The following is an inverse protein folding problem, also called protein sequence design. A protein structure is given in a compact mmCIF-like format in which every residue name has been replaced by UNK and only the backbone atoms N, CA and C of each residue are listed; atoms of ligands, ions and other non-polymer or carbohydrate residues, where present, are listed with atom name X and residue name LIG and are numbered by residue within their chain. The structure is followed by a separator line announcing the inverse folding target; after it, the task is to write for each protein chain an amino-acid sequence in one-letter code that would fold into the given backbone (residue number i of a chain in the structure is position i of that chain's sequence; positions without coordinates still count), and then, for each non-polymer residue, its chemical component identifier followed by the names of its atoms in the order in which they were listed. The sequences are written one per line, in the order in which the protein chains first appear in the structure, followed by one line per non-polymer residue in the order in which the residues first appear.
data_IF_247103380625
#
_entry.id   IF_247103380625
#
_cell.length_a   1.000
_cell.length_b   1.000
_cell.length_c   1.000
_cell.angle_alpha   90.00
_cell.angle_beta   90.00
_cell.angle_gamma   90.00
#
_symmetry.space_group_name_H-M   'P 1'
#
loop_
_entity.id
_entity.type
_entity.pdbx_description
1 polymer ?
#
# COMPACT_ATOMS: atom_id res chain seq x y z
N UNK A 1 -3.32 21.59 -17.21
CA UNK A 1 -2.20 21.97 -16.51
C UNK A 1 -2.36 20.70 -16.20
N UNK A 2 -1.48 19.84 -16.31
CA UNK A 2 -1.68 18.69 -15.13
C UNK A 2 -0.42 19.48 -14.20
N UNK A 3 -1.31 19.15 -12.62
CA UNK A 3 -0.40 19.51 -11.54
C UNK A 3 0.63 18.21 -11.51
N UNK A 4 1.91 18.80 -11.15
CA UNK A 4 2.81 17.60 -10.99
C UNK A 4 2.24 16.76 -9.42
N UNK A 5 2.11 15.32 -9.27
CA UNK A 5 1.52 14.26 -8.28
C UNK A 5 2.65 14.10 -8.10
N UNK A 6 2.81 13.98 -6.51
CA UNK A 6 4.18 13.64 -5.26
C UNK A 6 4.76 12.16 -5.78
N UNK A 7 5.37 12.17 -6.65
CA UNK A 7 5.92 10.55 -6.59
C UNK A 7 6.14 9.36 -5.93
N UNK A 8 5.03 8.74 -5.47
CA UNK A 8 5.35 7.34 -4.80
C UNK A 8 7.09 6.98 -4.92
N UNK A 9 7.44 6.31 -3.87
CA UNK A 9 9.03 5.79 -3.52
C UNK A 9 9.11 4.76 -4.98
N UNK A 10 8.60 4.02 -5.54
CA UNK A 10 8.03 3.51 -6.74
C UNK A 10 8.68 4.50 -8.13
N UNK A 11 8.16 5.52 -8.19
CA UNK A 11 8.55 6.55 -8.92
C UNK A 11 9.83 7.59 -8.91
N UNK A 12 10.35 7.38 -7.96
CA UNK A 12 11.59 8.01 -7.40
C UNK A 12 12.61 6.98 -8.23
N UNK A 13 12.60 5.55 -8.93
CA UNK A 13 13.28 4.76 -9.30
C UNK A 13 14.80 4.37 -8.03
N UNK A 14 14.08 4.06 -7.14
CA UNK A 14 14.69 3.36 -5.80
C UNK A 14 14.26 2.30 -6.37
N UNK A 15 15.03 1.19 -5.72
CA UNK A 15 15.17 -0.22 -6.58
C UNK A 15 14.48 -0.81 -4.86
N UNK A 16 13.36 -2.32 -5.23
CA UNK A 16 13.06 -2.92 -3.70
C UNK A 16 14.06 -3.13 -3.27
N UNK A 17 14.31 -3.91 -1.96
CA UNK A 17 15.30 -4.15 -1.46
C UNK A 17 14.74 -5.20 -0.64
N UNK A 18 14.96 -6.48 -1.51
CA UNK A 18 14.01 -7.97 -1.07
C UNK A 18 15.25 -8.42 0.34
N UNK A 19 16.10 -8.16 0.72
CA UNK A 19 16.68 -8.81 1.86
C UNK A 19 16.64 -8.04 2.93
N UNK A 20 15.45 -6.93 3.10
CA UNK A 20 15.23 -6.30 4.24
C UNK A 20 14.43 -6.73 5.15
N UNK A 21 14.53 -7.44 6.33
CA UNK A 21 13.96 -8.19 7.04
C UNK A 21 13.02 -7.01 8.11
N UNK A 22 12.75 -5.68 7.99
CA UNK A 22 11.67 -4.83 9.01
C UNK A 22 10.96 -4.27 7.60
N UNK A 23 10.33 -3.83 8.34
CA UNK A 23 8.83 -3.24 7.56
C UNK A 23 9.55 -1.49 7.19
N UNK A 24 10.49 -1.14 8.39
CA UNK A 24 10.71 0.11 7.89
C UNK A 24 12.49 -0.23 7.94
N UNK A 25 12.92 0.66 6.77
CA UNK A 25 14.05 1.11 6.06
C UNK A 25 15.02 1.63 8.11
N UNK A 26 15.90 1.29 8.16
CA UNK A 26 17.20 1.65 9.31
C UNK A 26 18.66 2.02 8.02
N UNK A 27 18.50 3.29 8.54
CA UNK A 27 19.73 3.37 7.73
C UNK A 27 19.88 4.92 6.94
N UNK A 28 21.02 5.58 7.55
CA UNK A 28 20.87 7.19 7.13
C UNK A 28 21.09 7.23 5.80
N UNK A 29 21.87 6.26 5.20
CA UNK A 29 22.28 6.67 3.73
C UNK A 29 20.96 6.47 2.76
N UNK A 30 20.12 5.13 3.17
CA UNK A 30 19.10 5.12 2.22
C UNK A 30 17.57 6.12 2.56
N UNK A 31 17.86 6.88 3.49
CA UNK A 31 17.28 7.88 3.54
C UNK A 31 17.61 9.07 3.21
N UNK A 32 18.41 8.99 3.41
CA UNK A 32 19.25 10.78 2.08
C UNK A 32 18.89 10.41 1.12
N UNK A 33 19.46 9.60 0.34
CA UNK A 33 19.13 9.03 -1.03
C UNK A 33 17.67 8.97 -1.21
N UNK A 34 16.76 8.85 -0.57
CA UNK A 34 15.65 9.06 -0.39
C UNK A 34 15.04 10.70 -0.56
N UNK A 35 15.53 10.88 0.26
CA UNK A 35 15.00 12.15 0.23
C UNK A 35 15.74 13.41 -0.96
N UNK A 36 17.20 13.16 -1.03
CA UNK A 36 17.53 13.79 -2.05
C UNK A 36 16.79 13.63 -3.63
N UNK A 37 15.88 12.62 -3.86
CA UNK A 37 15.30 12.55 -4.80
C UNK A 37 13.69 12.73 -4.85
N UNK A 38 13.23 13.07 -3.55
CA UNK A 38 12.07 13.63 -2.98
C UNK A 38 11.90 14.76 -3.38
N UNK A 39 13.14 15.24 -2.75
CA UNK A 39 13.47 17.07 -2.87
C UNK A 39 13.65 17.63 -4.51
N UNK A 40 14.37 16.46 -5.31
CA UNK A 40 14.27 16.84 -6.45
C UNK A 40 13.24 16.80 -7.41
N UNK A 41 12.47 15.91 -7.01
CA UNK A 41 11.06 16.02 -7.99
C UNK A 41 10.24 16.82 -7.61
N UNK A 42 10.28 17.65 -6.00
CA UNK A 42 9.72 18.62 -5.65
C UNK A 42 10.06 20.37 -6.33
N UNK A 43 10.64 19.57 -6.89
CA UNK A 43 11.59 21.04 -7.75
C UNK A 43 10.22 21.10 -8.70
N UNK A 44 9.92 20.33 -9.40
CA UNK A 44 9.06 20.01 -10.30
C UNK A 44 7.43 21.34 -9.83
N UNK A 45 7.53 21.51 -8.72
CA UNK A 45 6.45 22.35 -8.55
C UNK A 45 6.08 23.02 -7.16
N UNK A 46 7.17 24.34 -6.66
CA UNK A 46 7.16 25.07 -5.74
C UNK A 46 5.82 24.71 -4.75
N UNK A 47 4.79 24.44 -4.64
CA UNK A 47 3.87 24.17 -3.89
C UNK A 47 3.64 22.92 -2.99
N UNK A 48 5.06 22.15 -3.13
CA UNK A 48 5.53 21.24 -2.59
C UNK A 48 6.23 21.58 -1.49
N UNK A 49 6.87 23.12 -1.18
CA UNK A 49 7.53 23.74 -0.21
C UNK A 49 6.33 24.27 0.62
N UNK A 50 5.74 23.87 1.03
CA UNK A 50 5.23 24.48 2.42
C UNK A 50 5.45 23.76 3.88
N UNK A 51 4.03 24.38 4.73
CA UNK A 51 4.63 23.54 6.50
C UNK A 51 4.49 22.17 6.53
N UNK A 52 3.73 21.57 5.30
CA UNK A 52 3.79 20.29 5.70
C UNK A 52 5.10 19.48 5.86
N UNK A 53 6.07 20.09 5.61
CA UNK A 53 7.53 19.38 4.94
C UNK A 53 8.17 19.38 6.90
N UNK A 54 7.63 20.14 7.50
CA UNK A 54 7.66 19.87 9.04
C UNK A 54 6.83 18.55 9.58
N UNK A 55 5.78 18.62 9.31
CA UNK A 55 5.23 17.47 9.41
C UNK A 55 5.53 16.06 9.20
N UNK A 56 5.86 16.00 7.62
CA UNK A 56 6.35 14.86 7.01
C UNK A 56 7.79 14.66 7.52
N UNK A 57 9.26 15.43 7.48
CA UNK A 57 10.36 15.42 7.89
C UNK A 57 10.25 14.77 9.40
N UNK A 58 9.53 15.00 10.34
CA UNK A 58 9.68 14.80 11.51
C UNK A 58 8.80 13.30 11.83
N UNK A 59 7.82 13.14 11.03
CA UNK A 59 7.17 11.62 11.07
C UNK A 59 7.78 10.87 10.95
N UNK A 60 8.95 11.01 9.72
CA UNK A 60 9.42 9.93 9.02
C UNK A 60 10.95 10.17 9.85
N UNK A 61 11.20 11.22 10.60
CA UNK A 61 12.93 10.83 11.94
C UNK A 61 12.14 9.87 12.98
N UNK A 62 10.71 10.29 13.24
CA UNK A 62 10.58 9.36 14.64
C UNK A 62 10.17 8.07 13.97
N UNK A 63 9.83 7.86 12.63
CA UNK A 63 9.67 6.43 12.49
C UNK A 63 11.17 5.63 12.28
N UNK A 64 11.68 6.37 11.46
CA UNK A 64 12.58 5.68 10.85
C UNK A 64 14.42 5.69 11.82
N UNK A 65 14.22 6.39 12.98
CA UNK A 65 15.73 7.00 13.61
C UNK A 65 15.30 6.55 15.42
N UNK A 66 14.33 6.69 15.97
CA UNK A 66 14.14 6.18 16.80
C UNK A 66 13.58 4.69 17.46
N UNK A 67 14.54 4.27 17.51
CA UNK A 67 14.61 2.54 18.72
C UNK A 67 13.11 2.24 18.49
N UNK A 68 12.28 1.60 18.06
CA UNK A 68 11.40 0.97 19.09
C UNK A 68 11.82 -0.75 19.81
N UNK A 69 11.68 0.12 21.07
CA UNK A 69 11.58 -1.49 22.43
C UNK A 69 10.39 -2.42 22.10
N UNK A 70 10.38 -3.42 22.23
CA UNK A 70 8.98 -4.11 22.52
C UNK A 70 7.82 -3.73 21.79
N UNK A 71 8.49 -3.60 20.04
CA UNK A 71 8.14 -3.73 18.96
C UNK A 71 7.27 -4.88 18.13
N UNK A 72 6.35 -5.45 18.50
CA UNK A 72 5.85 -7.08 17.92
C UNK A 72 4.67 -7.06 17.18
N UNK A 73 5.14 -7.23 16.17
CA UNK A 73 3.56 -7.60 14.97
C UNK A 73 3.62 -9.46 15.83
N UNK A 74 1.75 -9.12 15.69
CA UNK A 74 1.35 -10.26 15.33
C UNK A 74 2.03 -11.32 14.62
N UNK A 75 1.92 -11.35 13.11
CA UNK A 75 2.62 -11.96 12.13
C UNK A 75 3.54 -12.32 12.26
N UNK A 76 4.78 -11.80 13.08
CA UNK A 76 5.93 -12.13 13.45
C UNK A 76 5.96 -14.01 14.18
N UNK A 77 4.74 -13.71 14.85
CA UNK A 77 4.31 -15.17 15.41
C UNK A 77 3.33 -15.82 15.11
N UNK A 78 2.34 -15.70 13.84
CA UNK A 78 1.54 -16.35 13.61
C UNK A 78 1.13 -16.04 11.78
N UNK A 79 1.52 -17.09 11.17
CA UNK A 79 1.52 -17.26 9.64
C UNK A 79 0.13 -16.53 9.01
N UNK A 80 -0.04 -15.72 8.58
CA UNK A 80 -1.21 -14.76 7.55
C UNK A 80 -1.24 -15.89 6.76
N UNK A 81 -2.83 -16.19 6.85
CA UNK A 81 -3.44 -17.38 6.36
C UNK A 81 -5.01 -16.76 5.32
N UNK A 82 -5.10 -16.29 4.37
CA UNK A 82 -6.77 -15.58 3.91
C UNK A 82 -7.34 -16.52 4.02
N UNK A 83 -7.67 -17.68 3.98
CA UNK A 83 -8.81 -18.64 4.16
C UNK A 83 -9.05 -18.83 5.18
N UNK A 84 -7.98 -18.57 6.48
CA UNK A 84 -8.30 -19.13 7.61
C UNK A 84 -8.85 -17.50 8.29
N UNK A 85 -8.45 -16.79 8.08
CA UNK A 85 -8.86 -15.39 8.05
C UNK A 85 -10.32 -15.37 7.96
N UNK A 86 -10.39 -15.33 6.21
CA UNK A 86 -11.84 -15.02 6.07
C UNK A 86 -13.05 -16.21 6.59
N UNK A 87 -12.76 -17.27 6.61
CA UNK A 87 -13.44 -18.28 7.31
C UNK A 87 -13.79 -18.04 8.90
N UNK A 88 -12.81 -17.50 9.52
CA UNK A 88 -12.82 -17.21 10.79
C UNK A 88 -13.95 -15.83 10.94
N UNK A 89 -13.83 -14.84 9.79
CA UNK A 89 -14.66 -13.43 10.08
C UNK A 89 -15.77 -14.14 9.47
N UNK A 90 -16.23 -14.44 8.56
CA UNK A 90 -17.65 -14.88 7.97
C UNK A 90 -18.35 -15.64 8.67
N UNK A 91 -18.07 -17.09 9.11
CA UNK A 91 -18.51 -17.62 9.50
C UNK A 91 -18.72 -18.10 11.13
N UNK A 92 -17.72 -17.24 12.13
CA UNK A 92 -17.48 -17.14 13.25
C UNK A 92 -17.88 -15.85 14.09
N UNK A 93 -17.67 -14.88 13.11
CA UNK A 93 -17.91 -13.48 13.64
C UNK A 93 -19.01 -12.93 13.10
N UNK A 94 -19.56 -13.39 11.86
CA UNK A 94 -20.28 -12.89 11.17
C UNK A 94 -20.31 -11.64 10.21
N UNK A 95 -19.15 -11.32 10.12
CA UNK A 95 -18.22 -10.04 9.90
C UNK A 95 -19.04 -9.76 8.32
N UNK A 96 -19.76 -8.64 8.12
CA UNK A 96 -20.42 -8.05 7.39
C UNK A 96 -19.23 -7.99 5.54
N UNK A 97 -19.47 -8.51 4.84
CA UNK A 97 -18.57 -8.58 3.20
C UNK A 97 -19.09 -7.38 2.33
N UNK A 98 -17.85 -6.79 1.23
CA UNK A 98 -18.68 -5.92 0.49
C UNK A 98 -19.19 -6.62 -0.76
N UNK A 99 -20.22 -5.80 -1.06
CA UNK A 99 -21.49 -6.51 -2.23
C UNK A 99 -20.82 -6.24 -3.67
N UNK A 100 -19.97 -5.48 -3.75
CA UNK A 100 -18.92 -5.15 -5.22
C UNK A 100 -17.66 -5.89 -5.59
N UNK A 101 -16.95 -6.58 -4.52
CA UNK A 101 -16.29 -7.50 -4.27
C UNK A 101 -16.34 -8.62 -3.84
N UNK A 102 -15.16 -9.75 -4.05
CA UNK A 102 -15.18 -10.87 -3.73
C UNK A 102 -13.76 -10.48 -2.25
N UNK A 103 -13.20 -10.09 -2.50
CA UNK A 103 -12.08 -9.78 -1.31
C UNK A 103 -12.87 -9.02 0.16
N UNK A 104 -12.12 -9.68 0.88
CA UNK A 104 -12.05 -9.08 2.56
C UNK A 104 -11.04 -7.96 2.83
N UNK A 105 -10.49 -7.96 2.00
CA UNK A 105 -9.10 -7.21 2.30
C UNK A 105 -9.29 -5.77 1.07
N UNK A 106 -8.80 -4.52 1.83
CA UNK A 106 -9.40 -3.04 1.88
C UNK A 106 -11.11 -2.72 0.99
N UNK A 107 -11.65 -3.73 2.19
CA UNK A 107 -13.59 -3.23 1.66
C UNK A 107 -13.89 -2.15 2.66
N UNK A 108 -13.23 -0.67 3.33
CA UNK A 108 -13.64 -0.02 4.08
C UNK A 108 -14.98 1.31 3.31
N UNK A 109 -14.21 2.63 3.75
CA UNK A 109 -14.72 3.46 3.06
C UNK A 109 -14.80 4.22 1.15
N UNK A 110 -14.24 3.39 0.97
CA UNK A 110 -14.26 3.35 -0.89
C UNK A 110 -12.97 4.21 -1.18
N UNK A 111 -12.18 4.97 -0.38
CA UNK A 111 -10.68 5.43 -0.77
C UNK A 111 -9.98 4.52 -1.19
N UNK A 112 -10.28 3.05 -1.28
CA UNK A 112 -9.27 1.95 -2.18
C UNK A 112 -10.22 1.58 -3.31
N UNK A 113 -10.84 1.66 -3.55
CA UNK A 113 -11.73 1.95 -5.08
C UNK A 113 -10.85 2.95 -5.81
N UNK A 114 -11.22 4.28 -5.33
CA UNK A 114 -10.37 5.17 -5.51
C UNK A 114 -9.36 5.39 -6.23
N UNK A 115 -8.21 5.20 -5.01
CA UNK A 115 -6.44 5.01 -5.50
C UNK A 115 -6.01 3.65 -6.12
N UNK A 116 -6.82 2.51 -6.34
CA UNK A 116 -6.70 1.34 -7.43
C UNK A 116 -7.05 1.62 -8.63
N UNK A 117 -8.40 2.30 -8.39
CA UNK A 117 -8.62 2.98 -10.25
C UNK A 117 -7.83 3.16 -10.74
N UNK A 118 -6.79 4.69 -9.51
CA UNK A 118 -5.72 5.32 -10.39
C UNK A 118 -4.43 4.69 -10.70
N UNK A 119 -4.34 3.82 -9.65
CA UNK A 119 -3.06 3.26 -10.12
C UNK A 119 -3.60 1.90 -11.50
N UNK A 120 -4.45 1.07 -11.37
CA UNK A 120 -4.67 0.63 -12.66
C UNK A 120 -4.91 1.22 -14.18
N UNK A 121 -4.82 2.68 -14.06
CA UNK A 121 -4.57 3.29 -15.31
C UNK A 121 -3.95 3.73 -15.72
N UNK A 122 -2.65 4.72 -14.37
CA UNK A 122 -1.50 5.04 -14.82
C UNK A 122 -0.49 4.10 -15.07
N UNK A 123 -0.56 2.89 -13.96
CA UNK A 123 0.55 2.10 -14.04
C UNK A 123 0.53 0.45 -14.32
N UNK A 124 -0.71 -0.01 -14.27
CA UNK A 124 -1.54 -1.38 -15.02
C UNK A 124 -1.13 -1.91 -13.82
N UNK A 125 -1.49 -1.49 -12.63
CA UNK A 125 -1.54 -2.33 -11.29
C UNK A 125 -1.69 -1.90 -10.47
N UNK A 126 -2.42 -2.35 -9.46
CA UNK A 126 -2.86 -2.11 -7.99
C UNK A 126 -2.26 -2.61 -6.30
N UNK A 127 -2.48 -2.67 -5.55
CA UNK A 127 -2.25 -2.85 -4.25
C UNK A 127 -2.36 -4.06 -4.11
N UNK A 128 -3.85 -4.91 -4.73
CA UNK A 128 -4.14 -6.35 -5.24
C UNK A 128 -3.10 -6.92 -6.03
N UNK A 129 -2.39 -6.41 -6.88
CA UNK A 129 -1.02 -7.49 -7.53
C UNK A 129 -0.06 -7.20 -6.20
N UNK A 130 0.34 -5.94 -5.35
CA UNK A 130 0.96 -6.20 -4.55
C UNK A 130 1.04 -7.04 -3.74
N UNK A 131 0.03 -7.44 -3.20
CA UNK A 131 -0.73 -8.31 -1.93
C UNK A 131 -0.83 -9.72 -2.55
N UNK A 132 -1.21 -10.05 -3.82
CA UNK A 132 -1.08 -11.53 -4.31
C UNK A 132 0.14 -11.75 -4.75
N UNK A 133 1.36 -10.64 -5.13
CA UNK A 133 3.06 -10.66 -5.03
C UNK A 133 3.79 -11.40 -4.08
N UNK A 134 2.94 -11.14 -2.86
CA UNK A 134 3.72 -11.41 -1.35
C UNK A 134 3.18 -12.59 -1.23
N UNK A 135 1.71 -12.62 -1.58
CA UNK A 135 1.74 -14.39 -1.24
C UNK A 135 2.06 -15.25 -1.88
N UNK A 136 2.32 -14.81 -2.95
CA UNK A 136 3.66 -15.85 -3.78
C UNK A 136 5.43 -16.10 -3.03
N UNK A 137 5.30 -15.18 -2.45
CA UNK A 137 6.74 -15.22 -2.10
C UNK A 137 7.03 -15.84 -1.05
N UNK A 138 5.91 -15.57 0.36
CA UNK A 138 5.62 -16.39 1.04
C UNK A 138 5.45 -18.05 1.34
N UNK A 139 4.88 -18.49 -0.25
CA UNK A 139 4.62 -19.78 -0.30
C UNK A 139 3.53 -20.24 -0.19
N UNK A 140 2.61 -18.84 -0.20
CA UNK A 140 1.09 -19.28 0.25
C UNK A 140 0.01 -19.65 -1.06
N UNK A 141 0.28 -19.29 -2.17
CA UNK A 141 -0.53 -18.99 -3.23
C UNK A 141 0.28 -19.19 -4.56
N UNK A 142 -0.15 -20.06 -5.38
CA UNK A 142 0.40 -20.45 -6.85
C UNK A 142 0.10 -18.91 -7.53
N UNK A 143 0.82 -18.80 -9.04
CA UNK A 143 0.92 -17.70 -8.98
C UNK A 143 -0.45 -17.35 -10.40
N UNK A 144 -0.67 -18.84 -10.96
CA UNK A 144 -2.12 -18.86 -11.66
C UNK A 144 -2.93 -18.52 -11.18
N UNK A 145 -3.13 -19.26 -9.62
CA UNK A 145 -4.53 -18.46 -8.77
C UNK A 145 -4.32 -17.05 -8.61
N UNK A 146 -3.71 -16.65 -8.35
CA UNK A 146 -2.66 -14.96 -7.68
C UNK A 146 -3.63 -14.25 -9.35
N UNK A 147 -3.09 -14.56 -10.09
CA UNK A 147 -3.23 -14.01 -11.40
C UNK A 147 -4.88 -13.92 -11.65
N UNK A 148 -5.52 -14.85 -11.10
CA UNK A 148 -6.92 -15.13 -11.16
C UNK A 148 -7.52 -13.95 -10.42
N UNK A 149 -6.99 -13.98 -9.40
CA UNK A 149 -7.55 -12.98 -8.16
C UNK A 149 -8.02 -11.95 -8.56
N UNK A 150 -6.21 -11.40 -8.92
CA UNK A 150 -6.18 -10.32 -9.40
C UNK A 150 -6.66 -9.55 -10.80
N UNK A 151 -7.34 -10.29 -11.53
CA UNK A 151 -8.09 -9.81 -12.79
C UNK A 151 -9.28 -9.87 -12.18
N UNK A 152 -10.26 -10.40 -11.20
CA UNK A 152 -11.16 -9.91 -10.53
C UNK A 152 -11.38 -9.25 -9.64
N UNK A 153 -10.31 -8.63 -8.73
CA UNK A 153 -10.20 -7.97 -7.50
C UNK A 153 -9.97 -6.08 -7.80
N UNK A 154 -9.16 -6.14 -9.39
CA UNK A 154 -8.86 -4.98 -10.37
C UNK A 154 -9.97 -4.38 -10.67
N UNK A 155 -11.10 -5.07 -10.44
CA UNK A 155 -12.38 -4.71 -11.12
C UNK A 155 -12.88 -3.04 -11.08
N UNK A 156 -13.10 -1.97 -11.79
CA UNK A 156 -13.52 -0.71 -11.28
C UNK A 156 -14.33 -0.69 -10.39
N UNK A 157 -14.64 -0.81 -9.23
CA UNK A 157 -15.59 -0.76 -8.16
C UNK A 157 -16.93 0.57 -8.73
N UNK A 158 -17.29 1.33 -9.38
CA UNK A 158 -17.57 2.51 -9.85
C UNK A 158 -18.97 3.09 -9.00
N UNK A 159 -19.33 2.21 -8.42
CA UNK A 159 -20.38 2.89 -7.52
C UNK A 159 -20.00 3.04 -5.66
N UNK A 160 -18.94 2.58 -5.79
CA UNK A 160 -17.88 2.71 -4.47
C UNK A 160 -16.96 3.98 -4.26
N UNK A 161 -16.43 3.51 -5.88
CA UNK A 161 -15.83 5.10 -6.38
C UNK A 161 -16.95 6.65 -6.30
N UNK A 162 -17.77 6.41 -6.74
CA UNK A 162 -18.76 7.80 -6.46
C UNK A 162 -19.14 7.84 -5.31
N UNK A 163 -19.62 6.38 -4.80
CA UNK A 163 -19.98 7.09 -3.26
C UNK A 163 -18.76 7.87 -2.17
N UNK A 164 -17.60 7.79 -2.19
CA UNK A 164 -16.34 8.17 -2.18
C UNK A 164 -16.18 9.31 -2.66
N UNK A 165 -16.52 10.07 -3.89
CA UNK A 165 -16.86 11.50 -4.69
C UNK A 165 -18.09 12.04 -4.28
N UNK A 166 -18.83 11.81 -3.97
CA UNK A 166 -20.01 12.02 -3.35
C UNK A 166 -20.22 13.05 -2.29
N UNK A 167 -18.90 13.52 -1.53
CA UNK A 167 -18.78 14.19 -0.66
C UNK A 167 -19.02 16.05 -0.72
#
# INVERSE_FOLDING_TARGET
MKLPILKPVFFLGIPPDFEEKRVYTHGWQKQLAYQKLRFKAMFDSPGYFNRSLWDTLSGEYYRSFIEKRDYFHIFDYWRWDEKIIDNTLINDYDWETAIDTNTTWRIGDGTAAFYNYIYYLVTGFTEHDTFRSNQIREGQMTREKALTLVADENQPRYENIRWYLDV
#
